data_IF_400583668897
#
_entry.id   IF_400583668897
#
_cell.length_a   1.000
_cell.length_b   1.000
_cell.length_c   1.000
_cell.angle_alpha   90.00
_cell.angle_beta   90.00
_cell.angle_gamma   90.00
#
_symmetry.space_group_name_H-M   'P 1'
#
loop_
_entity.id
_entity.type
_entity.pdbx_description
1 polymer ?
#
# COMPACT_ATOMS: atom_id res chain seq x y z
N UNK A 1 -6.26 24.85 -10.71
CA UNK A 1 -6.73 24.19 -11.62
C UNK A 1 -6.00 23.28 -12.01
N UNK A 2 -5.46 22.23 -11.69
CA UNK A 2 -4.14 21.29 -12.36
C UNK A 2 -5.07 20.51 -12.29
N UNK A 3 -6.41 19.71 -13.96
CA UNK A 3 -6.28 18.42 -14.24
C UNK A 3 -5.32 17.36 -13.89
N UNK A 4 -5.35 16.86 -13.37
CA UNK A 4 -4.81 15.24 -13.01
C UNK A 4 -5.33 14.68 -14.11
N UNK A 5 -5.43 14.77 -15.40
CA UNK A 5 -6.03 13.91 -16.03
C UNK A 5 -5.28 12.24 -15.66
N UNK A 6 -6.59 11.42 -15.15
CA UNK A 6 -5.89 9.94 -15.18
C UNK A 6 -5.22 9.56 -16.62
N UNK A 7 -3.95 9.43 -16.44
CA UNK A 7 -3.53 8.63 -17.28
C UNK A 7 -3.56 7.62 -17.69
N UNK A 8 -4.09 7.06 -18.39
CA UNK A 8 -4.27 5.42 -18.88
C UNK A 8 -3.49 4.65 -18.69
N UNK A 9 -3.33 3.55 -18.82
CA UNK A 9 -1.75 2.58 -19.11
C UNK A 9 -1.33 2.81 -20.64
N UNK A 10 -2.51 2.81 -21.56
CA UNK A 10 -2.36 3.17 -22.71
C UNK A 10 -1.59 4.21 -23.63
N UNK A 11 -1.57 5.02 -22.47
CA UNK A 11 -1.55 6.92 -22.76
C UNK A 11 0.07 6.87 -22.23
N UNK A 12 0.43 6.38 -20.95
CA UNK A 12 1.83 5.91 -20.86
C UNK A 12 2.69 4.96 -21.78
N UNK A 13 2.30 3.79 -22.00
CA UNK A 13 2.81 2.83 -23.38
C UNK A 13 2.97 3.74 -24.61
N UNK A 14 2.22 4.41 -25.12
CA UNK A 14 1.96 5.18 -26.42
C UNK A 14 2.80 6.45 -26.25
N UNK A 15 3.20 6.79 -25.31
CA UNK A 15 4.42 7.92 -24.60
C UNK A 15 5.85 7.34 -25.14
N UNK A 16 6.20 6.29 -24.23
CA UNK A 16 7.01 5.67 -24.06
C UNK A 16 7.70 5.05 -25.51
N UNK A 17 6.64 4.45 -26.40
CA UNK A 17 6.70 3.41 -27.71
C UNK A 17 7.00 4.66 -28.87
N UNK A 18 6.24 5.84 -28.53
CA UNK A 18 6.65 6.93 -29.47
C UNK A 18 5.70 6.96 -30.82
N UNK A 19 4.30 6.27 -29.78
CA UNK A 19 2.84 5.69 -31.13
C UNK A 19 1.95 6.41 -30.37
N UNK A 20 0.90 6.22 -31.43
CA UNK A 20 -0.45 6.45 -30.79
C UNK A 20 -1.39 5.70 -29.53
N UNK A 21 -2.08 6.42 -28.89
CA UNK A 21 -2.72 5.53 -28.39
C UNK A 21 -4.01 4.61 -29.37
N UNK A 22 -4.36 4.96 -30.16
CA UNK A 22 -5.47 4.38 -30.77
C UNK A 22 -4.40 3.36 -31.40
N UNK A 23 -2.97 2.86 -32.13
CA UNK A 23 -1.97 2.09 -32.39
C UNK A 23 -1.88 1.37 -31.07
N UNK A 24 -1.49 1.36 -29.49
CA UNK A 24 -1.81 0.65 -28.64
C UNK A 24 -3.02 -0.11 -28.39
N UNK A 25 -3.94 0.62 -28.58
CA UNK A 25 -5.96 0.17 -28.33
C UNK A 25 -6.16 -1.00 -29.57
N UNK A 26 -5.83 -0.60 -30.79
CA UNK A 26 -5.58 -1.55 -31.31
C UNK A 26 -4.97 -3.05 -31.97
N UNK A 27 -4.12 -2.98 -30.77
CA UNK A 27 -3.28 -3.82 -30.66
C UNK A 27 -3.21 -5.13 -29.40
N UNK A 28 -4.11 -4.10 -28.16
CA UNK A 28 -4.94 -5.02 -27.23
C UNK A 28 -5.93 -5.48 -27.57
N UNK A 29 -6.79 -5.09 -28.82
CA UNK A 29 -7.61 -5.35 -29.22
C UNK A 29 -7.95 -6.68 -30.12
N UNK A 30 -6.71 -7.05 -30.69
CA UNK A 30 -6.25 -7.51 -31.70
C UNK A 30 -6.62 -7.25 -33.07
N UNK A 31 -6.96 -6.27 -32.75
CA UNK A 31 -7.46 -5.33 -34.86
C UNK A 31 -6.05 -5.30 -35.58
N UNK A 32 -4.96 -5.10 -35.07
CA UNK A 32 -3.53 -5.18 -36.12
C UNK A 32 -2.48 -5.55 -35.33
N UNK A 33 -2.11 -6.46 -36.18
CA UNK A 33 -0.79 -7.26 -35.84
C UNK A 33 0.30 -6.13 -35.50
N UNK A 34 1.21 -6.97 -34.45
CA UNK A 34 2.47 -6.09 -33.89
C UNK A 34 3.73 -6.38 -34.81
N UNK A 35 3.99 -5.22 -35.54
CA UNK A 35 5.35 -5.38 -36.31
C UNK A 35 5.97 -6.07 -35.20
N UNK A 36 7.68 -6.72 -36.52
CA UNK A 36 8.78 -7.45 -35.37
C UNK A 36 9.21 -5.89 -34.38
N UNK A 37 9.86 -4.73 -35.16
CA UNK A 37 10.28 -3.67 -34.59
C UNK A 37 9.54 -3.32 -33.78
N UNK A 38 8.16 -3.07 -33.07
CA UNK A 38 7.22 -2.95 -32.44
C UNK A 38 7.42 -3.86 -31.11
N UNK A 39 7.63 -5.39 -31.63
CA UNK A 39 7.86 -6.22 -30.68
C UNK A 39 9.17 -6.14 -29.98
N UNK A 40 10.18 -5.98 -30.88
CA UNK A 40 11.40 -5.55 -30.15
C UNK A 40 11.73 -4.68 -28.86
N UNK A 41 10.56 -3.67 -29.09
CA UNK A 41 10.62 -2.08 -28.21
C UNK A 41 9.61 -2.43 -26.72
N UNK A 42 8.91 -3.73 -26.95
CA UNK A 42 7.34 -3.73 -25.98
C UNK A 42 8.57 -4.77 -25.20
N UNK A 43 9.34 -5.87 -25.67
CA UNK A 43 9.87 -6.95 -25.53
C UNK A 43 11.05 -6.03 -24.46
N UNK A 44 12.02 -4.89 -24.85
CA UNK A 44 12.93 -4.46 -23.94
C UNK A 44 11.89 -3.28 -23.00
N UNK A 45 10.94 -2.99 -23.33
CA UNK A 45 10.37 -2.39 -22.18
C UNK A 45 10.03 -2.92 -21.10
N UNK A 46 9.33 -3.78 -21.25
CA UNK A 46 8.58 -4.88 -20.17
C UNK A 46 9.64 -5.96 -19.71
N UNK A 47 10.95 -6.19 -20.59
CA UNK A 47 11.57 -7.43 -20.24
C UNK A 47 11.48 -8.88 -20.44
N UNK A 48 10.56 -9.06 -21.35
CA UNK A 48 9.70 -10.31 -21.93
C UNK A 48 10.08 -10.95 -23.41
N UNK A 49 10.26 -12.08 -23.53
CA UNK A 49 10.26 -12.62 -25.14
C UNK A 49 9.24 -12.11 -25.55
N UNK A 50 9.73 -11.64 -26.80
CA UNK A 50 8.90 -11.20 -28.03
C UNK A 50 7.59 -12.26 -28.33
N UNK A 51 7.87 -13.50 -27.90
CA UNK A 51 6.70 -14.44 -27.98
C UNK A 51 5.54 -14.45 -27.31
N UNK A 52 5.17 -13.43 -26.04
CA UNK A 52 4.45 -13.20 -24.89
C UNK A 52 3.26 -11.71 -25.85
N UNK A 53 3.88 -11.39 -26.71
CA UNK A 53 3.17 -10.71 -27.16
C UNK A 53 2.44 -10.91 -28.05
N UNK A 54 2.21 -11.79 -28.81
CA UNK A 54 1.74 -12.24 -30.01
C UNK A 54 0.65 -13.27 -29.20
N UNK A 55 0.68 -14.62 -28.52
CA UNK A 55 -0.35 -15.22 -28.22
C UNK A 55 0.54 -16.00 -26.96
N UNK A 56 -0.30 -16.11 -25.83
CA UNK A 56 0.57 -16.47 -24.13
C UNK A 56 -0.56 -17.64 -24.20
N UNK A 57 0.06 -19.32 -23.85
CA UNK A 57 -0.25 -20.06 -23.83
C UNK A 57 -0.90 -20.30 -22.35
N UNK A 58 -1.42 -20.72 -21.79
CA UNK A 58 -2.24 -21.13 -20.26
C UNK A 58 -1.34 -21.46 -19.22
N UNK A 59 -0.14 -22.31 -20.06
CA UNK A 59 1.09 -22.44 -19.13
C UNK A 59 2.41 -21.60 -19.17
N UNK A 60 2.65 -20.35 -20.04
CA UNK A 60 3.01 -19.00 -20.29
C UNK A 60 2.26 -18.50 -19.21
N UNK A 61 1.03 -18.42 -19.32
CA UNK A 61 0.22 -17.19 -18.49
C UNK A 61 0.39 -17.62 -17.07
N UNK A 62 0.50 -18.64 -16.87
CA UNK A 62 0.76 -18.97 -15.48
C UNK A 62 2.31 -18.39 -14.82
N UNK A 63 3.47 -19.10 -15.75
CA UNK A 63 4.34 -18.50 -15.87
C UNK A 63 4.49 -16.90 -15.45
N UNK A 64 4.23 -16.47 -16.77
CA UNK A 64 4.03 -14.86 -16.21
C UNK A 64 3.31 -14.41 -14.91
N UNK A 65 1.80 -14.90 -14.14
CA UNK A 65 1.69 -14.88 -12.83
C UNK A 65 2.35 -14.99 -12.40
N UNK A 66 3.34 -15.95 -12.04
CA UNK A 66 4.43 -16.29 -10.90
C UNK A 66 5.53 -15.51 -11.01
N UNK A 67 5.60 -14.57 -12.22
CA UNK A 67 6.75 -13.79 -11.72
C UNK A 67 6.53 -12.18 -11.34
N UNK A 68 7.09 -11.76 -10.27
CA UNK A 68 6.73 -10.35 -9.71
C UNK A 68 7.20 -9.31 -10.77
N UNK A 69 6.19 -8.02 -10.90
CA UNK A 69 6.44 -6.97 -11.41
C UNK A 69 7.51 -6.33 -10.58
N UNK A 70 8.77 -5.94 -11.11
CA UNK A 70 9.31 -4.87 -10.37
C UNK A 70 9.03 -2.90 -10.50
N UNK A 71 9.22 -2.39 -9.59
CA UNK A 71 8.43 -0.96 -9.83
C UNK A 71 10.14 -0.21 -10.42
N UNK A 72 10.37 0.16 -11.76
CA UNK A 72 11.10 1.27 -11.79
C UNK A 72 10.61 2.50 -12.13
N UNK A 73 11.50 3.52 -11.68
CA UNK A 73 11.58 4.56 -11.64
C UNK A 73 12.24 5.28 -13.16
N UNK A 74 12.15 4.96 -14.55
CA UNK A 74 11.85 5.83 -15.40
C UNK A 74 11.16 7.54 -15.90
N UNK A 75 12.57 8.26 -16.23
CA UNK A 75 11.69 9.87 -16.54
C UNK A 75 11.20 10.38 -16.02
N UNK A 76 11.13 10.08 -14.29
CA UNK A 76 10.36 10.66 -13.64
C UNK A 76 8.71 9.89 -13.50
N UNK A 77 8.77 9.43 -14.11
CA UNK A 77 7.14 8.40 -14.13
C UNK A 77 7.58 7.03 -13.32
N UNK A 78 6.63 6.67 -12.83
CA UNK A 78 6.52 5.36 -12.18
C UNK A 78 6.17 4.63 -13.39
N UNK A 79 7.04 2.70 -13.50
CA UNK A 79 6.54 2.09 -14.48
C UNK A 79 7.25 0.85 -14.06
N UNK A 80 6.18 -0.14 -13.99
CA UNK A 80 6.24 -2.13 -13.81
C UNK A 80 6.48 -2.57 -14.58
N UNK A 81 7.53 -3.55 -14.19
CA UNK A 81 8.73 -4.28 -15.55
C UNK A 81 8.84 -5.66 -14.81
N UNK A 82 9.21 -6.20 -15.85
CA UNK A 82 9.45 -7.62 -15.10
C UNK A 82 11.33 -8.25 -15.14
N UNK A 83 11.59 -7.06 -15.06
CA UNK A 83 12.85 -7.02 -15.13
C UNK A 83 13.45 -5.39 -13.93
N UNK A 84 14.29 -6.22 -13.06
CA UNK A 84 14.76 -5.58 -12.04
C UNK A 84 15.65 -4.28 -12.44
N UNK A 85 15.89 -3.27 -11.95
CA UNK A 85 17.20 -2.21 -12.44
C UNK A 85 18.39 -2.11 -11.82
N UNK A 86 18.96 -2.59 -12.68
CA UNK A 86 20.59 -2.91 -12.68
C UNK A 86 20.72 -4.13 -12.70
N UNK A 87 20.69 -5.33 -12.83
CA UNK A 87 20.77 -6.72 -13.22
C UNK A 87 20.34 -7.30 -14.75
N UNK A 88 21.26 -7.10 -15.62
CA UNK A 88 20.97 -8.11 -16.66
C UNK A 88 21.10 -9.81 -16.85
N UNK A 89 22.24 -9.81 -15.59
CA UNK A 89 22.83 -11.54 -15.65
C UNK A 89 22.26 -11.91 -14.54
N UNK A 90 21.44 -13.38 -14.45
CA UNK A 90 21.28 -14.40 -13.34
C UNK A 90 20.72 -14.25 -12.64
N UNK A 91 18.79 -14.03 -13.07
CA UNK A 91 17.95 -14.25 -12.15
C UNK A 91 17.16 -15.43 -12.35
N UNK A 92 17.72 -16.30 -12.83
CA UNK A 92 17.22 -17.35 -12.95
C UNK A 92 16.96 -18.48 -11.85
N UNK A 93 17.88 -18.21 -10.73
CA UNK A 93 17.96 -19.03 -9.38
C UNK A 93 17.54 -18.25 -7.77
N UNK A 94 16.23 -17.52 -8.17
CA UNK A 94 15.76 -17.27 -7.15
C UNK A 94 14.07 -18.14 -7.39
N UNK A 95 13.93 -18.24 -6.39
CA UNK A 95 12.72 -20.04 -6.16
C UNK A 95 11.48 -18.74 -6.17
N UNK A 96 10.54 -19.23 -6.83
CA UNK A 96 9.25 -19.05 -7.14
C UNK A 96 8.68 -18.45 -5.91
N UNK A 97 8.53 -16.94 -5.71
CA UNK A 97 7.14 -16.93 -4.99
C UNK A 97 6.08 -17.14 -5.80
N UNK A 98 5.45 -18.11 -5.96
CA UNK A 98 4.46 -18.30 -6.86
C UNK A 98 2.95 -17.17 -5.53
N UNK A 99 2.55 -16.12 -6.98
CA UNK A 99 1.31 -15.47 -6.51
C UNK A 99 0.51 -15.92 -6.55
N UNK A 100 -0.69 -16.56 -5.22
CA UNK A 100 -1.70 -17.14 -5.19
C UNK A 100 -2.66 -16.80 -6.60
N UNK A 101 -3.61 -17.60 -6.78
CA UNK A 101 -4.16 -17.14 -8.37
C UNK A 101 -5.02 -16.16 -7.74
N UNK A 102 -4.86 -15.07 -7.76
CA UNK A 102 -5.78 -14.05 -7.61
C UNK A 102 -6.86 -14.00 -8.67
N UNK A 103 -8.22 -13.46 -8.03
CA UNK A 103 -9.81 -13.24 -8.68
C UNK A 103 -9.36 -12.05 -9.80
N UNK A 104 -8.22 -10.96 -9.38
CA UNK A 104 -8.53 -9.81 -9.90
C UNK A 104 -6.75 -9.50 -10.18
N UNK A 105 -6.92 -8.55 -10.98
CA UNK A 105 -5.58 -8.19 -11.66
C UNK A 105 -4.32 -7.40 -10.80
N UNK A 106 -3.42 -7.60 -10.79
CA UNK A 106 -2.31 -6.30 -10.59
C UNK A 106 -2.49 -4.99 -9.70
N UNK A 107 -3.25 -4.53 -11.57
CA UNK A 107 -3.49 -3.18 -11.54
C UNK A 107 -4.82 -2.91 -10.91
N UNK A 108 -5.68 -3.78 -11.06
CA UNK A 108 -7.05 -3.44 -9.95
C UNK A 108 -6.42 -3.03 -8.75
N UNK A 109 -5.67 -4.49 -8.19
CA UNK A 109 -5.47 -4.37 -6.77
C UNK A 109 -4.74 -3.03 -6.41
N UNK A 110 -3.86 -2.78 -7.19
CA UNK A 110 -3.39 -1.37 -7.20
C UNK A 110 -4.18 -0.02 -7.04
N UNK A 111 -5.13 0.22 -8.00
CA UNK A 111 -5.88 1.17 -8.38
C UNK A 111 -6.53 1.29 -6.87
N UNK A 112 -7.30 0.27 -6.50
CA UNK A 112 -7.84 -0.35 -5.09
C UNK A 112 -7.11 0.29 -4.09
N UNK A 113 -5.92 -0.34 -4.03
CA UNK A 113 -4.98 0.61 -2.76
C UNK A 113 -4.85 2.02 -2.72
N UNK A 114 -4.34 2.22 -4.33
CA UNK A 114 -4.53 3.69 -3.56
C UNK A 114 -5.61 4.68 -4.08
N UNK A 115 -6.72 3.82 -4.38
CA UNK A 115 -8.21 4.60 -3.77
C UNK A 115 -8.21 4.69 -1.87
N UNK A 116 -7.89 3.38 -2.00
CA UNK A 116 -8.10 3.23 -0.05
C UNK A 116 -7.04 4.31 0.61
N UNK A 117 -5.71 4.39 0.29
CA UNK A 117 -5.56 5.28 1.00
C UNK A 117 -5.43 6.74 0.58
N UNK A 118 -5.96 7.29 -0.42
CA UNK A 118 -6.74 8.60 -0.58
C UNK A 118 -7.65 8.43 0.29
N UNK A 119 -8.63 7.61 0.49
CA UNK A 119 -9.70 7.66 1.46
C UNK A 119 -9.21 7.75 2.50
N UNK A 120 -8.33 7.01 3.15
CA UNK A 120 -7.52 7.01 4.49
C UNK A 120 -7.17 8.76 5.04
N UNK A 121 -6.39 9.19 4.05
CA UNK A 121 -5.88 10.50 4.23
C UNK A 121 -6.81 11.17 4.34
N UNK A 122 -7.85 11.17 3.67
CA UNK A 122 -9.45 12.37 3.96
C UNK A 122 -9.83 12.03 5.10
N UNK A 123 -9.77 10.55 5.84
CA UNK A 123 -10.34 10.63 7.02
C UNK A 123 -9.32 11.13 8.26
N UNK A 124 -8.22 11.35 8.10
CA UNK A 124 -7.16 11.87 8.82
C UNK A 124 -7.51 13.16 8.83
N UNK A 125 -7.53 13.97 7.48
CA UNK A 125 -7.60 15.53 7.54
C UNK A 125 -8.92 15.72 8.45
N UNK A 126 -9.76 15.38 7.99
CA UNK A 126 -11.48 15.15 8.90
C UNK A 126 -11.12 15.17 10.21
N UNK A 127 -10.22 14.42 10.50
CA UNK A 127 -10.04 13.56 12.13
C UNK A 127 -9.19 14.76 12.89
N UNK A 128 -7.82 15.63 12.25
CA UNK A 128 -7.09 16.34 12.52
C UNK A 128 -8.12 17.84 12.58
N UNK A 129 -8.50 18.38 11.99
CA UNK A 129 -9.62 19.47 11.69
C UNK A 129 -10.47 19.63 12.55
N UNK A 130 -11.04 18.75 14.00
CA UNK A 130 -12.23 19.14 14.53
C UNK A 130 -12.79 17.85 15.22
N UNK A 131 -12.49 18.62 16.45
CA UNK A 131 -13.31 17.71 18.15
C UNK A 131 -14.77 18.41 18.06
N UNK A 132 -15.58 18.94 17.43
CA UNK A 132 -16.74 19.47 17.65
C UNK A 132 -16.70 20.84 17.03
N UNK A 133 -18.35 21.80 17.31
CA UNK A 133 -17.88 23.20 16.21
C UNK A 133 -17.52 23.79 16.76
N UNK A 134 -16.08 24.39 16.45
CA UNK A 134 -14.96 25.60 17.13
C UNK A 134 -16.24 27.11 16.45
N UNK A 135 -16.35 27.78 17.51
CA UNK A 135 -17.10 28.86 17.82
C UNK A 135 -15.88 29.66 17.35
N UNK A 136 -14.53 30.09 17.55
CA UNK A 136 -13.32 30.77 17.16
C UNK A 136 -12.32 29.72 16.41
N UNK A 137 -11.75 30.85 15.30
CA UNK A 137 -10.11 29.94 14.57
C UNK A 137 -9.32 29.42 15.52
N UNK A 138 -8.95 29.99 16.92
CA UNK A 138 -8.06 29.86 17.63
C UNK A 138 -8.32 28.11 18.11
N UNK A 139 -9.23 27.74 18.37
CA UNK A 139 -9.39 26.11 19.01
C UNK A 139 -9.48 25.16 17.36
N UNK A 140 -9.33 26.06 16.57
CA UNK A 140 -9.35 24.97 14.86
C UNK A 140 -7.90 24.74 14.93
N UNK A 141 -7.20 25.98 14.98
CA UNK A 141 -5.63 25.52 15.11
C UNK A 141 -5.07 25.09 16.27
N UNK A 142 -5.47 24.63 17.02
CA UNK A 142 -4.57 24.39 18.64
C UNK A 142 -5.43 22.96 17.71
N UNK A 143 -6.72 22.44 17.32
CA UNK A 143 -7.06 20.63 17.10
C UNK A 143 -6.08 20.22 16.35
N UNK A 144 -5.87 21.39 14.96
CA UNK A 144 -5.13 21.12 13.69
C UNK A 144 -3.34 20.86 14.55
N UNK A 145 -3.04 21.74 15.05
CA UNK A 145 -1.38 21.43 15.75
C UNK A 145 -1.25 20.05 16.76
N UNK A 146 -2.73 19.71 17.16
CA UNK A 146 -2.19 18.51 17.71
C UNK A 146 -2.13 17.55 17.49
N UNK A 147 -2.96 17.53 16.26
CA UNK A 147 -3.22 16.37 15.57
C UNK A 147 -1.96 16.06 14.69
N UNK A 148 -1.37 16.94 13.94
CA UNK A 148 -0.08 17.18 13.46
C UNK A 148 1.37 17.04 14.41
N UNK A 149 1.40 16.83 15.76
CA UNK A 149 2.18 16.43 16.97
C UNK A 149 2.29 15.07 16.62
N UNK A 150 1.16 14.64 16.76
CA UNK A 150 0.76 13.18 16.73
C UNK A 150 1.35 11.91 14.92
N UNK A 151 1.14 12.42 14.36
CA UNK A 151 1.33 12.16 12.84
C UNK A 151 2.93 12.64 12.78
N UNK A 152 3.57 13.13 13.28
CA UNK A 152 5.43 13.67 13.59
C UNK A 152 6.18 12.45 14.03
N UNK A 153 5.24 12.60 15.08
CA UNK A 153 6.08 11.07 16.17
C UNK A 153 5.91 9.77 15.50
N UNK A 154 5.10 9.31 14.75
CA UNK A 154 4.47 8.00 13.99
C UNK A 154 5.26 8.52 13.09
N UNK A 155 5.62 9.06 12.20
CA UNK A 155 6.13 9.24 11.04
C UNK A 155 7.61 8.96 11.48
N UNK A 156 8.49 9.80 12.30
CA UNK A 156 9.83 9.31 12.50
C UNK A 156 10.07 8.53 13.45
N UNK A 157 9.30 7.53 13.73
CA UNK A 157 8.95 5.92 14.31
C UNK A 157 9.42 5.25 13.16
N UNK A 158 8.10 5.46 12.42
CA UNK A 158 8.14 4.77 11.18
C UNK A 158 9.25 5.14 10.53
N UNK A 159 10.08 5.87 9.98
CA UNK A 159 11.20 6.59 9.27
C UNK A 159 12.35 5.53 9.85
N UNK A 160 12.44 4.73 10.46
CA UNK A 160 13.34 4.19 11.06
C UNK A 160 13.36 2.84 10.59
N UNK A 161 12.36 2.65 10.07
CA UNK A 161 11.48 0.34 10.01
C UNK A 161 12.79 0.52 8.40
N UNK A 162 12.52 1.52 7.54
CA UNK A 162 13.74 0.82 6.04
C UNK A 162 14.90 0.63 6.91
N UNK A 163 16.12 1.00 7.88
CA UNK A 163 16.86 0.68 8.42
C UNK A 163 16.98 -1.00 9.24
N UNK A 164 16.34 -1.14 9.24
CA UNK A 164 15.77 -2.91 10.00
C UNK A 164 16.03 -3.80 8.73
N UNK A 165 16.11 -4.85 9.80
CA UNK A 165 15.78 -6.42 8.94
C UNK A 165 14.46 -6.82 8.45
N UNK A 166 14.05 -7.69 7.62
CA UNK A 166 12.89 -7.63 7.29
C UNK A 166 12.03 -7.97 8.24
N UNK A 167 12.14 -9.23 8.79
CA UNK A 167 11.41 -9.57 10.45
C UNK A 167 11.02 -7.95 11.72
N UNK A 168 12.34 -7.77 11.35
CA UNK A 168 11.92 -6.62 12.48
C UNK A 168 11.10 -4.94 11.75
N UNK A 169 11.02 -5.41 10.51
CA UNK A 169 10.02 -4.38 9.82
C UNK A 169 8.04 -3.92 10.53
N UNK A 170 8.25 -5.48 10.58
CA UNK A 170 6.84 -5.71 10.71
C UNK A 170 6.70 -5.65 12.14
N UNK A 171 7.50 -5.77 13.01
CA UNK A 171 7.29 -5.72 14.83
C UNK A 171 7.64 -4.03 14.48
N UNK A 172 7.64 -3.23 14.29
CA UNK A 172 7.49 -1.78 14.01
C UNK A 172 6.59 -1.69 13.73
N UNK A 173 5.95 -1.83 13.13
CA UNK A 173 3.95 -1.63 12.56
C UNK A 173 3.45 -2.18 13.73
N UNK A 174 3.23 -3.42 14.30
CA UNK A 174 2.78 -4.30 15.18
C UNK A 174 2.30 -3.72 16.40
N UNK A 175 4.09 -3.26 16.72
CA UNK A 175 3.99 -2.24 18.45
C UNK A 175 3.26 -0.65 18.05
N UNK A 176 3.21 -0.41 17.07
CA UNK A 176 2.36 0.67 17.10
C UNK A 176 0.65 0.72 16.94
N UNK A 177 0.49 -0.87 16.17
CA UNK A 177 -0.77 -1.29 16.50
C UNK A 177 -1.64 -1.55 17.39
N UNK A 178 -0.99 -2.42 18.50
CA UNK A 178 -0.87 -3.11 19.53
C UNK A 178 -1.21 -1.81 20.97
N UNK A 179 -0.21 -0.57 20.23
CA UNK A 179 -0.81 0.50 21.30
C UNK A 179 -2.00 1.36 21.42
N UNK A 180 -2.33 1.18 19.68
CA UNK A 180 -3.60 2.04 19.24
C UNK A 180 -4.63 1.50 19.75
N UNK A 181 -4.85 0.16 19.03
CA UNK A 181 -5.99 -1.02 19.44
C UNK A 181 -6.11 -1.01 21.23
N UNK A 182 -4.95 -0.85 22.11
CA UNK A 182 -5.26 -0.68 23.53
C UNK A 182 -5.80 0.76 24.11
N UNK A 183 -5.68 1.64 23.24
CA UNK A 183 -6.43 2.94 23.59
C UNK A 183 -7.80 2.61 22.98
N UNK A 184 -8.33 2.30 22.09
CA UNK A 184 -9.08 1.60 21.29
C UNK A 184 -10.01 1.40 22.44
N UNK A 185 -9.54 -0.04 23.03
CA UNK A 185 -10.39 -1.17 23.69
C UNK A 185 -10.14 -0.41 25.15
N UNK A 186 -9.43 0.57 25.71
CA UNK A 186 -9.47 1.08 27.16
C UNK A 186 -10.71 2.18 27.05
N UNK A 187 -10.83 2.99 25.80
CA UNK A 187 -11.70 4.03 25.55
C UNK A 187 -13.49 3.31 25.04
N UNK A 188 -13.50 1.86 24.95
CA UNK A 188 -14.27 1.41 24.70
C UNK A 188 -14.64 2.00 22.88
N UNK A 189 -14.04 2.25 22.07
CA UNK A 189 -14.22 2.24 20.62
C UNK A 189 -13.93 1.06 20.07
N UNK A 190 -13.36 -0.25 21.07
CA UNK A 190 -13.58 -1.29 19.98
C UNK A 190 -13.68 -2.06 20.78
N UNK A 191 -14.10 -3.22 20.51
CA UNK A 191 -14.53 -4.53 21.45
C UNK A 191 -12.91 -5.53 20.98
N UNK A 192 -13.12 -6.05 21.92
CA UNK A 192 -12.15 -7.76 21.95
C UNK A 192 -12.29 -8.72 20.75
N UNK A 193 -13.22 -8.69 20.48
CA UNK A 193 -13.78 -9.75 19.41
C UNK A 193 -13.36 -8.71 17.92
N UNK A 194 -13.56 -7.92 17.67
CA UNK A 194 -13.29 -7.33 16.82
C UNK A 194 -11.33 -6.85 16.71
N UNK A 195 -11.02 -6.77 17.68
CA UNK A 195 -9.35 -6.98 17.77
C UNK A 195 -8.60 -8.68 17.25
N UNK A 196 -9.83 -9.50 17.66
CA UNK A 196 -9.37 -10.64 17.12
C UNK A 196 -9.51 -11.19 16.01
N UNK A 197 -10.40 -10.91 15.71
CA UNK A 197 -10.75 -11.15 14.60
C UNK A 197 -9.67 -10.05 12.92
N UNK A 198 -9.66 -8.92 13.76
CA UNK A 198 -8.24 -7.98 12.89
C UNK A 198 -6.71 -9.00 12.94
N UNK A 199 -6.99 -9.75 14.25
CA UNK A 199 -5.65 -10.14 14.17
C UNK A 199 -5.52 -11.59 13.87
N UNK A 200 -6.68 -12.20 13.28
CA UNK A 200 -7.19 -13.82 13.32
C UNK A 200 -5.82 -14.27 11.53
N UNK A 201 -5.16 -13.43 11.19
CA UNK A 201 -4.31 -14.21 9.94
C UNK A 201 -2.68 -14.23 10.28
N UNK A 202 -2.49 -13.48 11.63
CA UNK A 202 -1.47 -13.59 11.97
C UNK A 202 -1.57 -15.07 13.33
N UNK A 203 -2.86 -15.35 13.87
CA UNK A 203 -2.94 -16.10 15.16
C UNK A 203 -2.22 -17.52 15.34
N UNK A 204 -1.01 -17.33 16.64
CA UNK A 204 -0.42 -18.50 16.54
C UNK A 204 0.84 -18.34 16.25
N UNK A 205 1.08 -16.96 15.64
CA UNK A 205 2.60 -16.26 15.43
C UNK A 205 2.90 -15.60 16.46
N UNK A 206 3.98 -15.78 17.81
CA UNK A 206 4.37 -15.36 18.82
C UNK A 206 4.99 -13.68 18.56
N UNK A 207 5.46 -13.57 17.23
CA UNK A 207 6.40 -12.36 17.00
C UNK A 207 4.82 -11.14 16.44
N UNK A 208 4.32 -11.39 16.39
CA UNK A 208 3.18 -10.19 15.72
C UNK A 208 1.59 -10.89 16.55
N UNK A 209 1.34 -11.73 16.91
CA UNK A 209 0.08 -11.82 17.54
C UNK A 209 0.58 -11.64 19.03
N UNK A 210 0.14 -10.95 19.78
CA UNK A 210 0.47 -10.38 21.09
C UNK A 210 -0.86 -9.93 21.71
N UNK A 211 -2.21 -10.22 21.67
CA UNK A 211 -3.00 -9.92 22.28
C UNK A 211 -3.30 -9.96 23.89
N UNK A 212 -2.66 -10.05 24.29
CA UNK A 212 -3.10 -10.43 25.79
C UNK A 212 -2.20 -9.06 26.08
N UNK A 213 -1.07 -8.43 25.77
CA UNK A 213 -0.29 -7.71 25.64
C UNK A 213 -1.46 -6.30 25.21
N UNK A 214 -2.41 -6.24 24.32
CA UNK A 214 -3.01 -5.09 23.73
C UNK A 214 -4.27 -4.99 25.23
N UNK A 215 -4.29 -6.32 25.93
CA UNK A 215 -5.40 -6.57 27.03
C UNK A 215 -4.63 -5.85 27.92
N UNK A 216 -3.73 -6.09 28.05
CA UNK A 216 -2.83 -5.92 29.77
C UNK A 216 -3.24 -4.45 29.35
N UNK A 217 -2.01 -4.12 28.23
CA UNK A 217 -1.94 -2.38 28.37
C UNK A 217 -3.17 -1.49 28.51
N UNK A 218 -4.36 -2.02 27.81
CA UNK A 218 -5.72 -1.00 27.68
C UNK A 218 -6.10 -1.11 29.36
N UNK A 219 -6.13 -2.42 29.87
CA UNK A 219 -6.33 -1.91 31.96
C UNK A 219 -5.41 -0.70 32.19
N UNK A 220 -4.05 -0.74 31.82
CA UNK A 220 -3.28 0.42 32.29
C UNK A 220 -3.72 1.85 31.71
N UNK A 221 -4.42 1.96 30.55
CA UNK A 221 -4.79 3.24 29.79
C UNK A 221 -5.98 3.68 30.24
N UNK A 222 -6.81 2.27 30.57
CA UNK A 222 -8.39 2.79 31.30
C UNK A 222 -8.28 3.09 32.60
N UNK A 223 -6.98 2.59 33.46
CA UNK A 223 -7.31 2.57 34.97
C UNK A 223 -6.76 4.22 35.03
N UNK A 224 -5.61 4.59 34.28
CA UNK A 224 -5.32 5.91 34.22
C UNK A 224 -6.24 7.23 33.82
N UNK A 225 -6.59 6.53 32.87
CA UNK A 225 -8.16 7.72 32.53
C UNK A 225 -9.19 7.68 33.68
N UNK A 226 -9.44 6.84 33.86
CA UNK A 226 -10.61 6.88 35.26
C UNK A 226 -9.90 7.75 36.07
N UNK A 227 -8.44 7.77 37.00
CA UNK A 227 -7.55 8.41 37.86
C UNK A 227 -8.18 10.07 37.28
N UNK A 228 -7.26 9.90 36.22
CA UNK A 228 -7.53 11.60 35.25
C UNK A 228 -9.26 12.34 35.61
N UNK A 229 -10.26 11.74 35.16
CA UNK A 229 -11.44 11.91 35.28
C UNK A 229 -11.92 12.31 36.89
N UNK A 230 -11.50 11.58 37.18
CA UNK A 230 -12.21 11.57 39.06
C UNK A 230 -11.21 12.89 39.56
N UNK A 231 -10.42 13.03 38.84
CA UNK A 231 -9.84 14.49 39.48
C UNK A 231 -10.61 15.74 38.81
N UNK A 232 -11.08 15.86 37.54
CA UNK A 232 -11.86 16.67 37.05
C UNK A 232 -13.10 17.02 37.44
N UNK A 233 -13.86 15.85 37.91
CA UNK A 233 -15.18 15.92 38.71
C UNK A 233 -15.32 16.53 39.74
N UNK A 234 -14.28 16.26 40.48
CA UNK A 234 -14.25 16.95 41.80
C UNK A 234 -14.28 18.35 42.20
#
# INVERSE_FOLDING_TARGET
MCECLEVGPETLLADVLEISRQQVSAWENGIKPISENRLRQLSKYFGLEEKYFLGISEEDKAFLISKGLYRRQDCDKEVYCFLKQGEVEDDSKYRSFSYPDFDESLDDQMTKAKKKKQGTLQKVEEAIGYFGIPTKIIDEVCSINRGCMIYDILTEYLKQMPNETIPMRMIYFDMVKNVLNSLLLANGLKTKEEIEEEFAFVKGNELYYDVDWIYELAGLFKDKYEEKRNMIEK
#
